data_IF_894155497316
#
_entry.id   IF_894155497316
#
_cell.length_a   1.000
_cell.length_b   1.000
_cell.length_c   1.000
_cell.angle_alpha   90.00
_cell.angle_beta   90.00
_cell.angle_gamma   90.00
#
_symmetry.space_group_name_H-M   'P 1'
#
loop_
_entity.id
_entity.type
_entity.pdbx_description
1 polymer ?
#
# COMPACT_ATOMS: atom_id res chain seq x y z
N UNK A 1 11.55 1.43 22.24
CA UNK A 1 10.37 1.40 21.29
C UNK A 1 10.45 0.35 20.60
N UNK A 2 11.75 0.07 19.79
CA UNK A 2 12.34 -0.97 19.02
C UNK A 2 12.60 -2.51 19.61
N UNK A 3 13.43 -1.88 21.03
CA UNK A 3 13.41 -3.36 21.45
C UNK A 3 12.18 -4.14 22.25
N UNK A 4 11.25 -2.90 22.57
CA UNK A 4 9.71 -3.91 22.70
C UNK A 4 9.15 -4.40 21.82
N UNK A 5 9.25 -3.95 20.27
CA UNK A 5 8.54 -4.53 18.93
C UNK A 5 9.54 -6.01 18.71
N UNK A 6 11.17 -5.86 18.97
CA UNK A 6 11.62 -7.07 18.58
C UNK A 6 11.43 -8.24 20.25
N UNK A 7 11.18 -7.95 20.72
CA UNK A 7 10.45 -9.05 21.87
C UNK A 7 9.47 -9.80 21.75
N UNK A 8 8.08 -8.46 21.33
CA UNK A 8 6.97 -9.04 21.04
C UNK A 8 7.56 -10.07 19.60
N UNK A 9 7.74 -9.65 18.69
CA UNK A 9 7.97 -10.46 17.69
C UNK A 9 8.89 -12.22 18.28
N UNK A 10 9.99 -11.86 18.61
CA UNK A 10 10.46 -13.05 19.30
C UNK A 10 9.50 -13.88 19.88
N UNK A 11 8.79 -13.44 20.62
CA UNK A 11 7.62 -14.11 21.62
C UNK A 11 6.65 -14.98 20.48
N UNK A 12 5.86 -14.11 19.77
CA UNK A 12 5.33 -14.60 18.37
C UNK A 12 5.76 -15.27 17.53
N UNK A 13 6.93 -15.05 17.43
CA UNK A 13 7.84 -16.58 16.23
C UNK A 13 8.26 -17.65 16.84
N UNK A 14 8.42 -17.58 18.36
CA UNK A 14 8.46 -18.53 19.17
C UNK A 14 7.08 -19.84 19.12
N UNK A 15 6.24 -19.00 19.49
CA UNK A 15 5.02 -19.97 19.78
C UNK A 15 4.28 -20.46 18.41
N UNK A 16 4.54 -19.31 17.09
CA UNK A 16 4.55 -20.11 15.91
C UNK A 16 5.76 -21.51 15.70
N UNK A 17 6.86 -21.32 16.18
CA UNK A 17 7.78 -22.49 16.41
C UNK A 17 7.44 -23.75 16.63
N UNK A 18 6.14 -23.41 17.97
CA UNK A 18 6.29 -24.33 19.12
C UNK A 18 4.90 -25.07 18.32
N UNK A 19 4.26 -24.15 17.86
CA UNK A 19 3.15 -25.11 17.26
C UNK A 19 2.93 -26.38 15.97
N UNK A 20 4.48 -26.04 15.76
CA UNK A 20 4.79 -26.72 14.31
C UNK A 20 4.11 -26.67 12.97
N UNK A 21 3.27 -25.53 13.09
CA UNK A 21 2.93 -25.01 11.97
C UNK A 21 3.47 -24.18 11.41
N UNK A 22 3.06 -24.08 9.78
CA UNK A 22 3.83 -23.29 8.39
C UNK A 22 2.97 -22.06 8.51
N UNK A 23 3.83 -21.27 7.82
CA UNK A 23 2.17 -19.93 7.69
C UNK A 23 1.65 -20.01 6.79
N UNK A 24 1.29 -20.64 5.79
CA UNK A 24 0.20 -21.57 4.86
C UNK A 24 -0.19 -22.37 5.44
N UNK A 25 -0.19 -22.97 6.77
CA UNK A 25 -1.52 -23.66 7.56
C UNK A 25 -2.40 -22.40 7.81
N UNK A 26 -0.94 -21.80 8.77
CA UNK A 26 -2.10 -20.87 9.97
C UNK A 26 -2.94 -19.58 8.51
N UNK A 27 -2.29 -19.40 7.73
CA UNK A 27 -3.15 -18.47 6.81
C UNK A 27 -4.37 -19.00 6.54
N UNK A 28 -4.19 -20.70 5.75
CA UNK A 28 -5.74 -21.58 5.74
C UNK A 28 -6.56 -21.61 6.54
N UNK A 29 -6.27 -21.71 7.75
CA UNK A 29 -7.17 -22.05 9.13
C UNK A 29 -7.51 -20.10 9.39
N UNK A 30 -6.86 -19.44 9.29
CA UNK A 30 -7.54 -17.59 9.59
C UNK A 30 -7.93 -17.22 8.43
N UNK A 31 -7.68 -17.81 7.22
CA UNK A 31 -8.93 -16.94 5.64
C UNK A 31 -7.53 -15.66 5.26
N UNK A 32 -6.57 -15.44 5.48
CA UNK A 32 -5.10 -14.58 5.36
C UNK A 32 -4.27 -14.95 4.16
N UNK A 33 -3.49 -14.12 3.62
CA UNK A 33 -2.90 -14.66 2.90
C UNK A 33 -1.35 -15.34 4.01
N UNK A 34 -0.47 -16.12 3.44
CA UNK A 34 0.64 -16.36 4.21
C UNK A 34 1.70 -15.40 4.36
N UNK A 35 1.62 -14.44 3.54
CA UNK A 35 2.59 -13.57 3.87
C UNK A 35 1.74 -12.56 4.85
N UNK A 36 0.77 -12.14 5.46
CA UNK A 36 -0.06 -11.13 6.11
C UNK A 36 0.08 -12.05 7.09
N UNK A 37 0.00 -13.21 7.64
CA UNK A 37 0.49 -13.91 8.43
C UNK A 37 1.68 -13.80 9.06
N UNK A 38 2.88 -13.64 8.15
CA UNK A 38 3.86 -13.56 8.81
C UNK A 38 4.15 -11.73 8.85
N UNK A 39 3.81 -11.13 8.10
CA UNK A 39 3.65 -9.61 8.79
C UNK A 39 3.05 -9.13 9.97
N UNK A 40 1.88 -10.02 10.54
CA UNK A 40 1.37 -10.18 11.72
C UNK A 40 2.10 -10.64 12.46
N UNK A 41 2.73 -11.52 12.82
CA UNK A 41 3.89 -11.93 13.88
C UNK A 41 5.13 -11.47 13.99
N UNK A 42 5.01 -10.48 12.52
CA UNK A 42 6.20 -9.46 12.94
C UNK A 42 6.18 -8.43 13.04
N UNK A 43 5.08 -8.05 13.44
CA UNK A 43 4.40 -6.12 14.30
C UNK A 43 4.61 -5.52 12.48
N UNK A 44 4.18 -6.29 11.51
CA UNK A 44 4.43 -5.07 10.81
C UNK A 44 2.80 -4.75 9.82
N UNK A 45 1.94 -5.65 10.21
CA UNK A 45 0.89 -5.69 9.78
C UNK A 45 0.13 -5.60 11.53
N UNK A 46 -1.35 -5.10 10.89
CA UNK A 46 -2.27 -4.96 12.32
C UNK A 46 -3.12 -5.89 12.38
N UNK A 47 -3.41 -6.65 13.42
CA UNK A 47 -4.40 -7.52 13.67
C UNK A 47 -5.66 -6.79 13.80
N UNK A 48 -6.95 -7.34 12.73
CA UNK A 48 -8.38 -6.84 13.12
C UNK A 48 -8.84 -7.93 14.02
N UNK A 49 -9.84 -7.09 14.69
CA UNK A 49 -10.43 -7.82 15.48
C UNK A 49 -10.99 -8.91 15.36
N UNK A 50 -11.97 -9.01 14.54
CA UNK A 50 -12.88 -10.17 13.29
C UNK A 50 -11.90 -11.65 13.39
N UNK A 51 -10.62 -11.57 12.95
CA UNK A 51 -9.57 -12.48 12.89
C UNK A 51 -9.00 -12.92 14.04
N UNK A 52 -8.80 -12.20 14.88
CA UNK A 52 -7.99 -12.39 16.37
C UNK A 52 -8.78 -13.59 16.82
N UNK A 53 -10.08 -13.99 17.08
CA UNK A 53 -10.45 -15.75 17.60
C UNK A 53 -9.82 -16.48 16.83
N UNK A 54 -9.84 -16.78 15.59
CA UNK A 54 -9.16 -17.39 14.21
C UNK A 54 -7.90 -17.45 14.57
N UNK A 55 -6.62 -16.42 14.87
CA UNK A 55 -5.52 -17.03 15.36
C UNK A 55 -5.36 -17.32 16.24
N UNK A 56 -5.69 -16.92 17.44
CA UNK A 56 -5.84 -17.80 18.71
C UNK A 56 -6.05 -19.15 18.47
N UNK A 57 -7.41 -19.55 18.02
CA UNK A 57 -7.12 -20.83 17.59
C UNK A 57 -6.65 -21.64 16.68
N UNK A 58 -5.74 -21.12 15.95
CA UNK A 58 -4.60 -21.35 15.15
C UNK A 58 -3.46 -21.64 15.61
N UNK A 59 -3.02 -20.76 16.86
CA UNK A 59 -2.04 -20.68 18.17
C UNK A 59 -2.19 -20.94 19.05
N UNK A 60 -2.63 -21.88 19.98
CA UNK A 60 -3.48 -21.46 21.12
C UNK A 60 -2.20 -20.82 22.27
N UNK A 61 -1.21 -20.94 22.23
CA UNK A 61 -0.13 -20.62 22.44
C UNK A 61 0.25 -19.05 22.44
N UNK A 62 -0.54 -18.11 22.24
CA UNK A 62 -0.73 -16.64 21.96
C UNK A 62 -1.57 -16.09 23.33
N UNK A 63 -0.56 -15.59 24.18
CA UNK A 63 -1.32 -14.82 25.25
C UNK A 63 -2.22 -13.32 25.21
N UNK A 64 -2.90 -12.93 25.85
CA UNK A 64 -3.96 -11.97 25.95
C UNK A 64 -3.38 -10.54 25.38
N UNK A 65 -2.14 -10.47 26.06
CA UNK A 65 -1.14 -9.26 26.05
C UNK A 65 -0.94 -9.22 24.83
N UNK A 66 -0.53 -10.30 23.96
CA UNK A 66 0.38 -10.15 23.04
C UNK A 66 -0.61 -10.10 21.60
N UNK A 67 -1.81 -10.01 22.16
CA UNK A 67 -3.40 -10.11 21.34
C UNK A 67 -3.46 -8.85 20.71
N UNK A 68 -3.85 -8.19 22.40
CA UNK A 68 -3.79 -6.90 22.30
C UNK A 68 -2.48 -6.04 21.48
N UNK A 69 -1.40 -6.23 21.74
CA UNK A 69 -0.47 -5.74 21.18
C UNK A 69 -0.46 -6.06 19.55
N UNK A 70 -0.55 -7.28 19.15
CA UNK A 70 -1.31 -7.00 17.88
C UNK A 70 -2.67 -6.43 17.11
N UNK A 71 -3.02 -5.72 18.13
CA UNK A 71 -4.14 -5.38 17.37
C UNK A 71 -4.24 -3.73 17.44
N UNK A 72 -2.75 -3.41 18.11
CA UNK A 72 -2.46 -1.89 18.11
C UNK A 72 -1.57 -1.63 16.82
N UNK A 73 -1.90 -0.52 15.77
CA UNK A 73 -1.60 -0.18 14.97
C UNK A 73 0.23 -0.28 14.90
N UNK A 74 0.75 -0.85 14.07
CA UNK A 74 2.30 -1.16 14.35
C UNK A 74 3.30 -0.03 13.79
N UNK A 75 4.28 0.54 14.03
CA UNK A 75 5.34 1.02 13.61
C UNK A 75 5.73 0.25 13.00
N UNK A 76 6.13 0.78 11.35
CA UNK A 76 6.58 -0.35 10.11
C UNK A 76 7.96 0.08 10.33
N UNK A 77 8.74 -0.90 9.58
CA UNK A 77 10.10 -1.20 10.04
C UNK A 77 10.97 -2.09 9.05
N UNK A 78 11.81 -1.84 8.87
CA UNK A 78 12.90 -2.94 7.91
C UNK A 78 13.96 -2.76 8.60
N UNK A 79 15.00 -3.97 8.57
CA UNK A 79 16.35 -3.88 8.78
C UNK A 79 16.70 -3.41 7.62
N UNK A 80 17.47 -2.36 7.93
CA UNK A 80 18.28 -1.67 6.44
C UNK A 80 19.49 -2.71 5.62
N UNK A 81 20.02 -3.64 6.23
CA UNK A 81 20.76 -4.50 6.13
C UNK A 81 19.95 -5.21 5.64
N UNK A 82 18.86 -6.07 5.33
CA UNK A 82 18.03 -7.02 4.55
C UNK A 82 18.29 -7.03 3.62
N UNK A 83 18.84 -5.88 2.24
CA UNK A 83 19.22 -6.29 0.89
C UNK A 83 20.91 -7.05 1.01
N UNK A 84 21.17 -7.37 2.09
CA UNK A 84 22.32 -8.32 1.77
C UNK A 84 22.12 -10.08 1.75
N UNK A 85 20.72 -10.25 2.28
CA UNK A 85 20.49 -11.47 2.31
C UNK A 85 19.85 -11.89 1.07
N UNK A 86 21.03 -13.12 0.74
CA UNK A 86 20.44 -13.34 -0.96
C UNK A 86 18.92 -13.65 -1.69
N UNK A 87 18.19 -13.73 -0.81
CA UNK A 87 17.04 -14.37 -1.03
C UNK A 87 16.22 -12.97 -1.40
N UNK A 88 16.39 -11.80 -0.37
CA UNK A 88 15.84 -10.29 -0.70
C UNK A 88 16.51 -9.68 -1.69
N UNK A 89 17.65 -9.58 -1.76
CA UNK A 89 18.49 -8.98 -3.06
C UNK A 89 18.13 -9.37 -4.66
N UNK A 90 17.94 -10.81 -4.36
CA UNK A 90 17.50 -11.31 -5.66
C UNK A 90 15.96 -10.90 -6.30
N UNK A 91 14.74 -10.64 -5.17
CA UNK A 91 14.08 -10.04 -5.38
C UNK A 91 14.24 -8.11 -5.68
N UNK A 92 14.58 -8.04 -5.26
CA UNK A 92 15.05 -6.36 -5.36
C UNK A 92 15.65 -6.30 -6.82
N UNK A 93 16.93 -7.32 -7.41
CA UNK A 93 17.12 -7.38 -8.92
C UNK A 93 16.32 -8.09 -9.83
N UNK A 94 15.49 -8.59 -9.56
CA UNK A 94 13.92 -8.70 -10.12
C UNK A 94 13.18 -7.35 -10.25
N UNK A 95 12.83 -6.74 -9.24
CA UNK A 95 11.83 -5.72 -9.31
C UNK A 95 13.14 -5.04 -10.08
N UNK A 96 14.33 -4.22 -9.70
CA UNK A 96 14.79 -3.34 -10.54
C UNK A 96 14.88 -3.98 -12.35
N UNK A 97 15.49 -4.95 -13.07
CA UNK A 97 15.49 -5.68 -13.92
C UNK A 97 13.92 -5.09 -14.81
N UNK A 98 12.74 -5.70 -14.13
CA UNK A 98 11.29 -5.68 -14.59
C UNK A 98 10.90 -4.64 -14.36
N UNK A 99 11.02 -3.36 -13.49
CA UNK A 99 10.49 -2.25 -12.99
C UNK A 99 9.81 -1.43 -14.25
N UNK A 100 10.99 -1.12 -15.04
CA UNK A 100 10.70 -0.08 -16.54
C UNK A 100 9.59 -1.07 -16.99
N UNK A 101 9.29 -2.38 -17.85
CA UNK A 101 8.60 -3.14 -18.34
C UNK A 101 7.63 -3.24 -17.50
N UNK A 102 7.04 -3.44 -16.48
CA UNK A 102 6.05 -3.87 -15.33
C UNK A 102 5.19 -2.17 -15.80
N UNK A 103 5.97 -1.32 -14.80
CA UNK A 103 5.20 0.09 -15.40
C UNK A 103 4.73 0.70 -16.42
N UNK A 104 5.69 0.12 -17.88
CA UNK A 104 4.64 0.37 -19.22
C UNK A 104 3.62 -0.52 -19.12
N UNK A 105 3.61 -1.84 -18.97
CA UNK A 105 2.30 -2.83 -18.96
C UNK A 105 1.23 -2.16 -18.37
N UNK A 106 1.25 -1.53 -16.73
CA UNK A 106 0.57 -1.09 -15.90
C UNK A 106 0.38 0.14 -17.20
N UNK A 107 0.69 1.25 -17.21
CA UNK A 107 0.55 2.47 -17.98
C UNK A 107 -0.40 2.20 -19.01
N UNK A 108 -0.22 0.87 -20.03
CA UNK A 108 -1.07 0.57 -20.88
C UNK A 108 -2.49 -0.30 -20.50
N UNK A 109 -2.10 -0.72 -19.79
CA UNK A 109 -3.89 -1.34 -18.96
C UNK A 109 -4.49 -0.80 -18.67
N UNK A 110 -3.93 0.10 -17.37
CA UNK A 110 -4.61 0.57 -16.72
C UNK A 110 -4.56 2.17 -16.94
N UNK A 111 -4.18 2.58 -17.82
CA UNK A 111 -3.87 4.41 -18.22
C UNK A 111 -4.71 5.02 -18.76
N UNK A 112 -5.34 6.10 -18.29
CA UNK A 112 -6.33 7.12 -19.39
C UNK A 112 -5.48 7.39 -20.38
N UNK A 113 -4.83 6.29 -20.89
CA UNK A 113 -4.09 6.78 -22.66
C UNK A 113 -4.70 5.59 -23.18
N UNK A 114 -5.44 5.79 -24.38
CA UNK A 114 -5.53 4.92 -25.23
C UNK A 114 -7.00 5.12 -25.38
N UNK A 115 -7.57 4.43 -24.38
CA UNK A 115 -9.41 4.06 -24.41
C UNK A 115 -10.22 5.33 -23.60
N UNK A 116 -9.69 6.77 -23.07
CA UNK A 116 -10.58 7.20 -22.53
C UNK A 116 -11.45 8.77 -24.09
N UNK A 117 -12.90 8.21 -24.02
CA UNK A 117 -13.25 8.87 -24.71
C UNK A 117 -13.12 10.23 -24.73
N UNK A 118 -12.70 10.58 -23.56
CA UNK A 118 -12.73 12.28 -23.13
C UNK A 118 -11.80 13.00 -23.41
N UNK A 119 -10.71 12.46 -23.99
CA UNK A 119 -9.22 13.18 -24.39
C UNK A 119 -8.96 12.59 -25.74
N UNK A 120 -10.10 12.74 -26.96
CA UNK A 120 -9.81 12.38 -28.19
C UNK A 120 -9.09 13.59 -29.06
N UNK A 121 -8.77 14.57 -28.20
CA UNK A 121 -8.01 15.87 -29.16
C UNK A 121 -6.98 16.19 -28.39
N UNK A 122 -6.16 15.37 -27.78
CA UNK A 122 -4.35 14.99 -27.39
C UNK A 122 -3.51 14.18 -27.69
N UNK A 123 -2.24 14.27 -27.67
CA UNK A 123 -1.56 12.84 -28.26
C UNK A 123 -1.56 12.21 -26.72
N UNK A 124 -1.81 10.88 -26.49
CA UNK A 124 -1.14 10.41 -25.42
C UNK A 124 0.01 10.38 -24.47
N UNK A 125 -1.50 11.25 -23.39
CA UNK A 125 -0.16 11.32 -22.47
C UNK A 125 -0.59 10.47 -21.64
N UNK A 126 0.62 9.30 -21.42
CA UNK A 126 0.75 8.07 -20.11
C UNK A 126 0.59 8.61 -18.60
N UNK A 127 -0.60 8.90 -18.26
CA UNK A 127 -0.35 9.37 -16.43
C UNK A 127 0.40 8.56 -15.91
N UNK A 128 0.96 9.25 -15.00
CA UNK A 128 2.10 8.14 -14.43
C UNK A 128 0.90 7.37 -13.21
N UNK A 129 0.98 6.16 -13.83
CA UNK A 129 0.18 5.00 -12.11
C UNK A 129 1.06 4.49 -11.69
N UNK A 130 0.44 4.02 -10.15
CA UNK A 130 0.88 3.30 -9.39
C UNK A 130 0.25 2.15 -8.51
N UNK A 131 0.75 1.02 -8.44
CA UNK A 131 -0.17 -0.16 -7.49
C UNK A 131 0.06 0.23 -6.63
N UNK A 132 -1.13 0.71 -5.47
CA UNK A 132 -0.49 0.62 -3.90
C UNK A 132 -0.25 -0.46 -3.00
N UNK A 133 0.34 -0.32 -2.08
CA UNK A 133 1.16 -0.56 -1.51
C UNK A 133 0.61 -1.32 -0.11
N UNK A 134 -0.30 -0.45 -0.10
CA UNK A 134 -1.36 -0.35 1.53
C UNK A 134 -2.83 -1.11 1.32
N UNK A 135 -3.46 -0.75 -0.19
CA UNK A 135 -4.76 -1.95 -0.23
C UNK A 135 -3.86 -3.01 -1.01
N UNK A 136 -3.63 -3.98 -0.60
CA UNK A 136 -2.04 -4.94 -1.18
C UNK A 136 -2.40 -6.03 -0.60
N UNK A 137 -2.28 -6.85 -1.47
CA UNK A 137 -2.71 -8.46 -0.85
C UNK A 137 -1.16 -9.08 -1.73
N UNK A 138 -0.41 -9.94 -0.81
CA UNK A 138 0.80 -10.84 -1.19
C UNK A 138 1.01 -11.80 -0.59
N UNK A 139 0.86 -12.90 -1.30
CA UNK A 139 1.23 -14.68 -1.28
C UNK A 139 2.32 -15.61 -1.93
N UNK A 140 2.92 -16.07 -0.86
CA UNK A 140 4.16 -16.88 -1.59
C UNK A 140 3.40 -18.38 -1.54
N UNK A 141 3.77 -18.91 -3.30
CA UNK A 141 3.52 -20.20 -3.64
C UNK A 141 4.35 -20.89 -4.17
N UNK A 142 4.62 -22.44 -3.79
CA UNK A 142 5.67 -23.42 -3.94
C UNK A 142 4.95 -24.30 -5.41
N UNK A 143 5.41 -23.91 -6.99
CA UNK A 143 4.64 -24.55 -7.96
C UNK A 143 5.49 -25.38 -8.36
N UNK A 144 5.25 -26.87 -8.95
CA UNK A 144 5.98 -27.21 -10.38
C UNK A 144 6.36 -26.85 -11.78
N UNK A 145 7.78 -25.83 -12.14
CA UNK A 145 7.31 -25.48 -13.59
C UNK A 145 7.64 -26.40 -14.76
N UNK A 146 7.37 -25.69 -15.83
CA UNK A 146 7.20 -26.83 -17.10
C UNK A 146 8.25 -27.54 -17.28
N UNK A 147 9.21 -27.17 -16.66
CA UNK A 147 10.52 -27.93 -16.78
C UNK A 147 10.29 -29.33 -15.31
N UNK A 148 9.83 -29.53 -14.18
CA UNK A 148 9.20 -30.42 -13.68
C UNK A 148 10.05 -29.96 -12.24
N UNK A 149 11.11 -28.45 -12.28
CA UNK A 149 11.34 -28.24 -11.25
C UNK A 149 10.83 -27.33 -10.31
N UNK A 150 10.88 -27.21 -8.71
CA UNK A 150 10.13 -26.82 -8.34
C UNK A 150 10.33 -24.76 -8.39
N UNK A 151 9.42 -24.28 -8.22
CA UNK A 151 9.09 -23.04 -8.45
C UNK A 151 8.44 -22.19 -7.41
N UNK A 152 8.65 -20.98 -7.36
CA UNK A 152 8.33 -19.55 -6.40
C UNK A 152 7.64 -18.95 -7.08
N UNK A 153 5.93 -19.00 -6.82
CA UNK A 153 5.51 -17.96 -7.07
C UNK A 153 5.05 -16.94 -6.11
N UNK A 154 5.36 -15.60 -6.46
CA UNK A 154 4.92 -14.52 -5.66
C UNK A 154 3.79 -13.64 -6.35
N UNK A 155 3.04 -13.33 -5.69
CA UNK A 155 1.68 -12.68 -6.24
C UNK A 155 1.83 -11.37 -5.30
N UNK A 156 1.82 -10.29 -6.61
CA UNK A 156 1.38 -9.14 -5.50
C UNK A 156 0.02 -8.73 -6.23
N UNK A 157 -0.78 -8.51 -5.32
CA UNK A 157 -2.41 -7.64 -5.76
C UNK A 157 -2.42 -6.64 -5.27
N UNK A 158 -2.40 -5.17 -5.99
CA UNK A 158 -2.65 -4.09 -5.50
C UNK A 158 -3.24 -3.26 -6.00
N UNK A 159 -4.26 -2.49 -5.58
CA UNK A 159 -5.19 -1.62 -5.97
C UNK A 159 -4.47 -0.34 -6.84
N UNK A 160 -5.31 -0.37 -7.87
CA UNK A 160 -5.06 0.82 -8.79
C UNK A 160 -5.15 2.40 -8.02
N UNK A 161 -4.35 2.85 -8.59
CA UNK A 161 -4.84 4.22 -8.15
C UNK A 161 -4.33 5.32 -8.74
N UNK A 162 -5.12 6.05 -9.68
CA UNK A 162 -5.18 6.72 -10.87
C UNK A 162 -4.92 8.07 -10.10
N UNK A 163 -3.50 9.42 -10.47
CA UNK A 163 -2.94 10.46 -10.61
C UNK A 163 -4.20 11.04 -11.04
N UNK A 164 -4.22 11.85 -9.72
CA UNK A 164 -5.32 12.94 -9.40
C UNK A 164 -4.93 14.62 -9.88
N UNK A 165 -4.84 15.08 -10.71
CA UNK A 165 -4.58 16.57 -10.77
C UNK A 165 -5.46 17.08 -9.27
N UNK A 166 -4.03 17.60 -8.71
CA UNK A 166 -4.28 18.48 -7.85
C UNK A 166 -5.15 19.60 -7.69
N UNK A 167 -6.15 20.11 -7.76
CA UNK A 167 -6.95 20.78 -8.17
C UNK A 167 -7.26 21.62 -6.64
N UNK A 168 -7.04 23.01 -6.47
CA UNK A 168 -7.77 23.98 -5.38
C UNK A 168 -9.06 24.43 -5.59
N UNK A 169 -9.45 23.84 -5.10
CA UNK A 169 -11.36 24.66 -4.82
C UNK A 169 -11.35 25.20 -3.73
N UNK A 170 -11.60 26.15 -4.43
CA UNK A 170 -11.33 27.91 -4.03
C UNK A 170 -11.57 27.70 -2.68
N UNK A 171 -13.26 27.23 -2.57
CA UNK A 171 -14.35 27.33 -1.08
C UNK A 171 -13.58 27.02 -0.12
N UNK A 172 -12.58 25.70 0.11
CA UNK A 172 -12.48 24.56 1.05
C UNK A 172 -10.81 25.29 2.04
N UNK A 173 -10.11 25.88 1.76
CA UNK A 173 -8.89 26.32 1.93
C UNK A 173 -8.76 27.86 3.11
N UNK A 174 -9.87 28.23 3.21
CA UNK A 174 -9.77 29.80 4.18
C UNK A 174 -10.08 29.25 5.63
N UNK A 175 -10.06 28.07 5.88
CA UNK A 175 -10.41 27.74 7.39
C UNK A 175 -8.87 26.86 7.81
N UNK A 176 -8.04 26.91 6.74
CA UNK A 176 -6.91 25.63 7.56
C UNK A 176 -5.94 26.56 8.05
N UNK A 177 -5.11 27.69 6.88
CA UNK A 177 -4.36 28.66 6.92
C UNK A 177 -4.39 29.95 7.97
N UNK A 178 -5.47 30.13 8.50
CA UNK A 178 -5.26 31.46 8.96
C UNK A 178 -5.74 32.98 8.36
N UNK A 179 -5.06 32.47 7.23
CA UNK A 179 -4.81 34.07 6.22
C UNK A 179 -6.61 34.17 5.56
N UNK A 180 -7.23 35.28 6.88
CA UNK A 180 -7.93 36.03 6.23
C UNK A 180 -7.60 36.73 4.67
N UNK A 181 -8.01 35.96 3.76
CA UNK A 181 -8.05 36.92 2.40
C UNK A 181 -9.30 37.02 2.23
N UNK A 182 -9.45 38.47 2.83
CA UNK A 182 -10.89 39.23 2.74
C UNK A 182 -11.19 38.59 0.90
N UNK A 183 -12.29 37.78 1.32
CA UNK A 183 -13.25 37.48 -0.06
C UNK A 183 -13.92 38.79 -0.36
N UNK A 184 -13.94 39.90 -0.10
CA UNK A 184 -14.95 40.94 -0.58
C UNK A 184 -14.16 41.98 -1.65
N UNK A 185 -12.60 41.79 -1.64
CA UNK A 185 -11.66 42.70 -2.36
C UNK A 185 -11.58 42.18 -3.73
N UNK A 186 -11.33 40.64 -4.13
CA UNK A 186 -10.92 40.34 -5.32
C UNK A 186 -12.29 40.43 -6.25
N UNK A 187 -13.77 39.51 -5.43
CA UNK A 187 -14.79 40.11 -6.97
C UNK A 187 -15.16 41.86 -7.28
N UNK A 188 -15.01 42.78 -6.44
CA UNK A 188 -15.12 44.07 -6.11
C UNK A 188 -14.08 44.80 -7.25
N UNK A 189 -12.87 44.40 -7.18
CA UNK A 189 -11.43 44.78 -8.03
C UNK A 189 -12.04 44.01 -9.65
N UNK A 190 -12.41 42.68 -9.53
CA UNK A 190 -12.99 42.03 -11.15
C UNK A 190 -13.87 42.74 -11.77
N UNK A 191 -14.76 42.90 -11.23
CA UNK A 191 -16.11 43.62 -11.52
C UNK A 191 -15.74 44.92 -11.84
N UNK A 192 -15.10 46.57 -11.07
CA UNK A 192 -14.57 47.65 -11.16
C UNK A 192 -13.59 47.41 -12.48
N UNK A 193 -13.00 46.26 -12.85
CA UNK A 193 -12.09 45.98 -14.17
C UNK A 193 -12.78 46.00 -15.08
N UNK A 194 -13.70 45.14 -15.31
CA UNK A 194 -14.65 44.67 -16.26
C UNK A 194 -15.47 46.20 -16.79
N UNK A 195 -16.24 46.80 -15.44
CA UNK A 195 -17.11 48.03 -15.79
C UNK A 195 -15.70 49.12 -16.41
N UNK A 196 -14.53 48.93 -16.15
CA UNK A 196 -13.89 50.21 -16.85
C UNK A 196 -13.38 49.77 -18.12
N UNK A 197 -13.32 48.62 -18.42
CA UNK A 197 -13.31 48.05 -19.65
C UNK A 197 -14.36 47.70 -20.53
N UNK A 198 -15.68 47.97 -20.22
CA UNK A 198 -16.51 48.28 -21.11
C UNK A 198 -17.32 49.66 -21.27
N UNK A 199 -16.58 50.29 -20.49
CA UNK A 199 -17.33 52.22 -20.55
C UNK A 199 -16.24 52.66 -21.69
N UNK A 200 -15.02 52.06 -22.52
CA UNK A 200 -14.38 52.03 -23.54
C UNK A 200 -14.43 51.58 -24.81
N UNK A 201 -15.79 51.25 -24.97
CA UNK A 201 -15.54 50.85 -26.19
C UNK A 201 -16.64 51.21 -27.04
#
# INVERSE_FOLDING_TARGET
MAEIKARVVNNLLSIKTKSGKTFSQIAKETGLTNVYVAQLLRRQAQLKPETAPKLRESLPGILDDLLEEMMKPPMRSFDPNIIQDPTIYRLNEAMMHFGESIKEIINEEFGDGIGDPKRLDYPPVYLDLVMSAIDFYCAVEKVQGVDGKDRVVLTFDGKYLPHSEQKMLFHQFVDVCGIHVAKDLAYDVINDIYALLSSTL
#
